data_IF_975340146545
#
_entry.id   IF_975340146545
#
_cell.length_a   1.000
_cell.length_b   1.000
_cell.length_c   1.000
_cell.angle_alpha   90.00
_cell.angle_beta   90.00
_cell.angle_gamma   90.00
#
_symmetry.space_group_name_H-M   'P 1'
#
loop_
_entity.id
_entity.type
_entity.pdbx_description
1 polymer ?
#
# COMPACT_ATOMS: atom_id res chain seq x y z
N UNK A 1 -12.91 25.22 11.94
CA UNK A 1 -13.12 24.88 10.66
C UNK A 1 -11.60 23.31 10.87
N UNK A 2 -11.55 22.42 11.31
CA UNK A 2 -9.94 21.87 11.14
C UNK A 2 -9.52 22.12 9.84
N UNK A 3 -8.20 22.51 9.63
CA UNK A 3 -7.81 22.28 8.04
C UNK A 3 -7.76 20.65 8.09
N UNK A 4 -8.21 20.89 6.53
CA UNK A 4 -8.05 19.29 6.02
C UNK A 4 -6.40 18.54 6.71
N UNK A 5 -6.72 17.34 6.70
CA UNK A 5 -5.30 16.14 6.88
C UNK A 5 -4.88 15.85 5.70
N UNK A 6 -3.16 15.56 6.42
CA UNK A 6 -2.67 14.99 5.07
C UNK A 6 -3.23 14.03 4.28
N UNK A 7 -2.93 14.70 2.63
CA UNK A 7 -3.50 14.49 1.82
C UNK A 7 -2.34 13.80 0.64
N UNK A 8 -2.53 12.64 -0.34
CA UNK A 8 -1.96 11.97 -1.07
C UNK A 8 -2.92 12.19 -2.14
N UNK A 9 -2.61 12.73 -3.42
CA UNK A 9 -3.71 13.37 -4.15
C UNK A 9 -2.89 13.64 -5.65
N UNK A 10 -3.21 12.36 -6.60
CA UNK A 10 -2.96 11.57 -7.56
C UNK A 10 -3.90 11.77 -8.91
N UNK A 11 -3.31 12.99 -10.01
CA UNK A 11 -3.72 13.58 -10.61
C UNK A 11 -3.73 13.22 -12.22
N UNK A 12 -5.16 13.00 -13.09
CA UNK A 12 -4.30 12.68 -14.27
C UNK A 12 -3.35 12.44 -14.91
N UNK A 13 -3.14 10.80 -14.16
CA UNK A 13 -1.81 10.24 -14.24
C UNK A 13 -1.62 9.61 -15.43
N UNK A 14 -0.85 9.54 -16.76
CA UNK A 14 -1.17 9.00 -17.81
C UNK A 14 0.37 8.34 -18.41
N UNK A 15 0.73 7.11 -18.89
CA UNK A 15 1.74 6.36 -19.28
C UNK A 15 1.09 5.31 -20.63
N UNK A 16 2.52 5.33 -21.18
CA UNK A 16 2.38 4.53 -22.68
C UNK A 16 3.59 3.96 -22.64
N UNK A 17 3.73 2.65 -23.02
CA UNK A 17 4.80 1.93 -23.14
C UNK A 17 4.52 1.15 -24.86
N UNK A 18 5.63 1.57 -25.92
CA UNK A 18 5.89 0.74 -27.44
C UNK A 18 4.58 1.23 -28.27
N UNK A 19 3.88 2.53 -27.58
CA UNK A 19 2.57 2.91 -28.61
C UNK A 19 1.28 2.49 -27.65
N UNK A 20 1.72 1.43 -26.71
CA UNK A 20 -0.06 1.14 -25.95
C UNK A 20 -0.27 1.69 -24.33
N UNK A 21 -1.46 2.44 -24.35
CA UNK A 21 -1.35 3.09 -22.77
C UNK A 21 -1.84 2.36 -22.62
N UNK A 22 -1.34 2.52 -21.20
CA UNK A 22 -1.55 1.39 -19.59
C UNK A 22 -2.26 1.83 -19.00
N UNK A 23 -1.59 3.21 -18.66
CA UNK A 23 -2.47 4.46 -17.86
C UNK A 23 -2.57 5.49 -18.44
N UNK A 24 -4.01 6.11 -18.24
CA UNK A 24 -5.05 7.00 -19.18
C UNK A 24 -5.92 8.03 -18.38
N UNK A 25 -5.16 9.14 -17.70
CA UNK A 25 -5.81 9.69 -17.04
C UNK A 25 -6.33 9.71 -15.74
N UNK A 26 -5.63 9.08 -15.30
CA UNK A 26 -6.14 7.78 -13.76
C UNK A 26 -5.69 9.28 -12.64
N UNK A 27 -7.28 9.21 -11.60
CA UNK A 27 -7.09 10.28 -10.86
C UNK A 27 -7.23 9.15 -9.35
N UNK A 28 -6.86 9.84 -8.20
CA UNK A 28 -6.83 9.03 -6.72
C UNK A 28 -7.08 10.21 -5.79
N UNK A 29 -7.81 10.32 -4.78
CA UNK A 29 -7.17 10.69 -3.56
C UNK A 29 -7.49 9.51 -2.44
N UNK A 30 -6.48 9.94 -1.86
CA UNK A 30 -6.58 9.11 -0.60
C UNK A 30 -6.31 9.89 0.77
N UNK A 31 -6.81 10.21 1.74
CA UNK A 31 -6.67 11.39 3.42
C UNK A 31 -6.52 10.25 4.34
N UNK A 32 -5.68 11.08 5.27
CA UNK A 32 -5.22 10.23 6.36
C UNK A 32 -5.99 9.80 7.36
N UNK A 33 -5.89 8.36 7.63
CA UNK A 33 -6.59 7.44 8.59
C UNK A 33 -7.61 7.02 7.83
N UNK A 34 -7.78 6.85 5.88
CA UNK A 34 -8.32 6.63 5.22
C UNK A 34 -7.98 5.13 4.60
N UNK A 35 -8.68 3.75 4.06
CA UNK A 35 -8.18 2.66 3.64
C UNK A 35 -8.67 2.82 1.56
N UNK A 36 -8.31 2.89 0.92
CA UNK A 36 -9.01 2.82 -0.41
C UNK A 36 -7.90 2.06 -0.99
N UNK A 37 -9.08 1.03 -2.04
CA UNK A 37 -8.89 0.47 -3.20
C UNK A 37 -8.93 1.08 -4.42
N UNK A 38 -7.89 0.51 -5.09
CA UNK A 38 -7.68 0.39 -6.69
C UNK A 38 -7.41 -1.28 -6.84
N UNK A 39 -8.67 -1.58 -7.27
CA UNK A 39 -9.20 -2.57 -8.15
C UNK A 39 -9.51 -2.62 -9.69
N UNK A 40 -9.63 -3.94 -10.01
CA UNK A 40 -9.48 -4.04 -11.42
C UNK A 40 -8.99 -5.53 -11.65
N UNK A 41 -9.21 -5.75 -13.24
CA UNK A 41 -8.73 -7.10 -13.87
C UNK A 41 -7.10 -6.87 -13.88
N UNK A 42 -6.51 -8.51 -14.47
CA UNK A 42 -5.11 -7.88 -14.39
C UNK A 42 -4.79 -7.48 -15.90
N UNK A 43 -3.78 -6.33 -15.76
CA UNK A 43 -3.42 -6.04 -17.19
C UNK A 43 -3.92 -4.81 -17.07
N UNK A 44 -4.97 -4.18 -16.14
CA UNK A 44 -5.64 -2.60 -16.08
C UNK A 44 -5.05 -1.57 -15.99
N UNK A 45 -3.83 -1.60 -15.63
CA UNK A 45 -2.75 -0.23 -15.10
C UNK A 45 -2.64 -0.40 -13.76
N UNK A 46 -2.93 -1.07 -12.88
CA UNK A 46 -2.87 -1.07 -11.11
C UNK A 46 -1.66 -1.08 -10.78
N UNK A 47 -0.78 -1.77 -11.21
CA UNK A 47 0.96 -2.19 -10.90
C UNK A 47 1.53 -1.04 -11.48
N UNK A 48 1.45 -0.50 -12.15
CA UNK A 48 1.76 0.75 -13.24
C UNK A 48 1.53 2.24 -12.33
N UNK A 49 -0.02 2.37 -12.07
CA UNK A 49 -0.22 3.13 -11.06
C UNK A 49 0.67 3.26 -9.82
N UNK A 50 0.27 2.30 -9.30
CA UNK A 50 1.57 2.31 -7.55
C UNK A 50 2.46 2.44 -8.08
N UNK A 51 3.47 1.80 -9.75
CA UNK A 51 4.96 2.32 -9.55
C UNK A 51 5.03 3.68 -10.21
N UNK A 52 4.56 4.55 -10.71
CA UNK A 52 4.25 6.21 -10.97
C UNK A 52 3.84 6.77 -9.61
N UNK A 53 3.37 6.32 -8.67
CA UNK A 53 2.67 6.93 -7.46
C UNK A 53 4.07 7.07 -6.10
N UNK A 54 4.71 5.54 -6.41
CA UNK A 54 5.79 5.16 -5.66
C UNK A 54 7.40 5.75 -6.29
N UNK A 55 7.50 6.57 -7.18
CA UNK A 55 8.16 7.21 -8.08
C UNK A 55 9.36 5.98 -8.57
N UNK A 56 8.74 4.55 -9.16
CA UNK A 56 9.79 3.77 -9.85
C UNK A 56 9.67 3.75 -11.34
N UNK A 57 8.59 4.22 -11.42
CA UNK A 57 8.24 4.94 -13.46
C UNK A 57 7.74 6.21 -13.26
N UNK A 58 8.15 7.24 -13.97
CA UNK A 58 7.66 8.36 -14.66
C UNK A 58 6.81 8.15 -14.90
N UNK A 59 5.70 8.86 -14.98
CA UNK A 59 4.31 8.99 -15.82
C UNK A 59 4.73 10.14 -17.12
N UNK A 60 4.20 9.84 -18.01
CA UNK A 60 3.79 10.76 -19.70
C UNK A 60 3.62 11.96 -19.54
N UNK A 61 2.24 11.77 -18.48
CA UNK A 61 1.77 13.01 -17.80
C UNK A 61 1.17 13.05 -16.65
N UNK A 62 0.53 13.93 -16.01
CA UNK A 62 0.02 14.01 -14.88
C UNK A 62 0.65 13.81 -13.49
N UNK A 63 0.24 14.38 -12.26
CA UNK A 63 1.29 14.96 -11.64
C UNK A 63 0.41 13.86 -10.20
N UNK A 64 1.38 13.94 -8.88
CA UNK A 64 1.25 13.00 -7.76
C UNK A 64 1.76 14.14 -6.77
N UNK A 65 1.00 14.55 -5.86
CA UNK A 65 1.31 15.55 -4.42
C UNK A 65 0.99 14.98 -4.00
N UNK A 66 2.05 15.38 -2.57
CA UNK A 66 1.68 14.94 -1.03
C UNK A 66 1.56 16.38 -0.21
N UNK A 67 0.14 16.53 0.31
CA UNK A 67 0.00 17.66 0.96
C UNK A 67 0.59 18.74 -0.07
N UNK A 68 -0.34 18.46 -1.47
CA UNK A 68 -0.35 20.10 -2.05
C UNK A 68 0.94 20.36 -2.49
N UNK A 69 2.03 19.54 -2.26
CA UNK A 69 3.43 19.52 -2.87
C UNK A 69 3.45 18.62 -3.70
N UNK A 70 3.82 18.85 -5.35
CA UNK A 70 4.39 18.24 -6.25
C UNK A 70 5.80 17.39 -6.01
N UNK A 71 5.44 16.09 -5.80
CA UNK A 71 6.71 15.30 -5.94
C UNK A 71 6.74 14.00 -6.88
N UNK A 72 6.06 14.46 -7.99
CA UNK A 72 6.35 13.54 -9.58
C UNK A 72 7.59 13.22 -9.96
N UNK A 73 8.21 14.15 -10.02
CA UNK A 73 9.64 14.26 -10.18
C UNK A 73 10.91 13.72 -9.58
N UNK A 74 10.04 13.27 -8.06
CA UNK A 74 11.06 12.68 -6.64
C UNK A 74 11.24 11.10 -7.21
N UNK A 75 12.47 11.04 -6.86
CA UNK A 75 12.55 9.23 -7.07
C UNK A 75 12.35 8.59 -5.50
N UNK A 76 11.96 7.65 -5.43
CA UNK A 76 11.24 6.53 -4.79
C UNK A 76 11.83 6.25 -3.22
N UNK A 77 12.75 6.81 -2.87
CA UNK A 77 13.95 7.27 -1.80
C UNK A 77 13.57 8.94 -1.35
N UNK A 78 13.20 9.93 -2.23
CA UNK A 78 12.92 10.62 -1.46
C UNK A 78 11.53 11.05 -1.11
N UNK A 79 10.53 10.38 -1.75
CA UNK A 79 9.12 10.37 -1.70
C UNK A 79 9.00 9.67 -0.08
N UNK A 80 10.08 8.60 -0.01
CA UNK A 80 9.98 7.47 1.44
C UNK A 80 9.83 8.73 2.10
N UNK A 81 11.13 9.63 2.09
CA UNK A 81 11.59 10.49 3.71
C UNK A 81 10.58 11.27 3.34
N UNK A 82 9.82 11.72 2.74
CA UNK A 82 8.49 12.40 2.74
C UNK A 82 7.10 12.13 3.55
N UNK A 83 7.27 10.79 4.12
CA UNK A 83 6.14 9.81 4.19
C UNK A 83 4.93 9.13 3.28
N UNK A 84 5.90 8.86 2.78
CA UNK A 84 5.40 7.69 1.38
C UNK A 84 6.21 6.43 1.35
N UNK A 85 5.44 5.54 2.11
CA UNK A 85 5.98 3.95 2.25
C UNK A 85 5.14 3.03 1.46
N UNK A 86 6.22 2.04 1.23
CA UNK A 86 5.71 1.15 -0.27
C UNK A 86 5.86 -0.28 0.27
N UNK A 87 5.01 -1.25 0.21
CA UNK A 87 5.41 -2.49 0.61
C UNK A 87 5.07 -3.30 -1.02
N UNK A 88 5.90 -3.92 -1.76
CA UNK A 88 5.92 -4.45 -2.96
C UNK A 88 5.57 -5.68 -2.87
N UNK A 89 4.95 -6.32 -3.94
CA UNK A 89 4.46 -7.42 -4.19
C UNK A 89 4.92 -8.54 -3.72
N UNK A 90 6.58 -8.22 -4.47
CA UNK A 90 7.37 -9.58 -4.32
C UNK A 90 7.86 -9.08 -2.73
N UNK A 91 8.57 -10.11 -1.98
CA UNK A 91 9.29 -10.08 -0.61
C UNK A 91 10.23 -9.25 -0.45
N UNK A 92 9.97 -7.93 0.09
CA UNK A 92 11.34 -7.74 0.45
C UNK A 92 12.00 -7.77 1.41
N UNK A 93 11.86 -8.62 2.19
CA UNK A 93 12.99 -8.68 3.31
C UNK A 93 14.02 -9.21 2.89
N UNK A 94 15.25 -8.68 4.07
CA UNK A 94 16.39 -8.88 4.02
C UNK A 94 16.38 -10.27 4.52
N UNK A 95 16.97 -11.39 3.57
CA UNK A 95 16.65 -12.93 4.32
C UNK A 95 17.58 -13.72 4.92
N UNK A 96 18.63 -13.10 4.88
CA UNK A 96 19.73 -13.43 5.71
C UNK A 96 19.74 -12.71 7.09
N UNK A 97 19.07 -11.49 7.37
CA UNK A 97 19.30 -10.54 8.48
C UNK A 97 18.08 -11.84 9.56
N UNK A 98 18.40 -11.20 11.07
CA UNK A 98 17.14 -11.54 11.73
C UNK A 98 16.48 -10.56 11.81
N UNK A 99 14.84 -10.58 11.80
CA UNK A 99 13.67 -9.63 12.41
C UNK A 99 14.19 -8.36 12.77
N UNK A 100 14.97 -8.35 13.80
CA UNK A 100 15.98 -7.11 14.40
C UNK A 100 16.42 -6.26 13.26
N UNK A 101 17.30 -6.92 13.14
CA UNK A 101 18.10 -6.21 11.72
C UNK A 101 17.39 -6.15 10.89
N UNK A 102 16.69 -6.33 10.25
CA UNK A 102 15.59 -5.99 9.21
C UNK A 102 15.08 -4.49 9.55
N UNK A 103 14.90 -4.15 10.62
CA UNK A 103 14.16 -2.72 11.33
C UNK A 103 15.22 -1.78 11.34
N UNK A 104 16.46 -2.25 12.23
CA UNK A 104 17.83 -1.79 12.20
C UNK A 104 18.17 -1.42 11.05
N UNK A 105 18.38 -1.86 10.01
CA UNK A 105 19.01 -1.60 8.51
C UNK A 105 18.64 -0.59 7.86
N UNK A 106 17.08 0.00 8.64
CA UNK A 106 16.41 1.09 7.75
C UNK A 106 16.71 2.27 9.31
N UNK A 107 16.67 1.94 10.02
CA UNK A 107 16.64 2.98 11.11
C UNK A 107 18.16 3.82 11.12
N UNK A 108 19.32 2.70 10.96
CA UNK A 108 20.44 3.81 10.64
C UNK A 108 20.36 4.28 9.34
N UNK A 109 19.90 4.32 8.52
CA UNK A 109 19.84 5.48 7.60
C UNK A 109 18.66 6.63 7.90
N UNK A 110 18.89 6.83 9.53
CA UNK A 110 18.50 7.87 9.81
C UNK A 110 19.46 8.67 11.01
N UNK A 111 19.17 9.44 11.02
CA UNK A 111 19.93 10.38 12.40
C UNK A 111 19.33 10.32 13.59
N UNK A 112 20.14 9.91 14.48
CA UNK A 112 19.63 9.21 16.20
C UNK A 112 20.60 8.38 16.18
N UNK A 113 20.46 8.23 17.81
CA UNK A 113 21.79 7.40 18.59
C UNK A 113 20.89 6.18 18.36
N UNK A 114 21.99 4.85 18.82
CA UNK A 114 21.69 3.71 18.50
C UNK A 114 20.87 2.86 19.44
N UNK A 115 20.82 3.65 21.01
CA UNK A 115 19.73 2.82 21.39
C UNK A 115 18.47 3.43 21.14
N UNK A 116 18.43 4.57 20.75
CA UNK A 116 16.79 4.76 20.19
C UNK A 116 16.71 4.34 19.00
N UNK A 117 17.31 3.65 18.24
CA UNK A 117 17.17 2.81 17.06
C UNK A 117 16.78 1.55 17.53
N UNK A 118 17.45 1.14 18.28
CA UNK A 118 16.89 -0.30 18.84
C UNK A 118 15.78 0.03 19.33
N UNK A 119 15.08 0.78 20.50
CA UNK A 119 14.15 1.13 21.10
C UNK A 119 12.89 1.10 20.17
N UNK A 120 13.17 1.82 18.64
CA UNK A 120 12.18 1.57 18.02
C UNK A 120 11.75 0.76 17.42
N UNK A 121 12.84 -0.17 16.88
CA UNK A 121 13.11 -1.76 16.36
C UNK A 121 12.02 -2.29 17.05
N UNK A 122 12.34 -2.65 18.70
CA UNK A 122 11.64 -3.41 19.72
C UNK A 122 9.97 -2.96 19.26
N UNK A 123 9.99 -1.52 19.96
CA UNK A 123 8.71 -1.47 19.90
C UNK A 123 8.17 -1.67 18.39
N UNK A 124 8.50 -1.89 17.30
CA UNK A 124 7.83 -2.01 15.94
C UNK A 124 7.55 -3.74 16.09
N UNK A 125 8.55 -4.43 16.66
CA UNK A 125 8.40 -6.02 16.40
C UNK A 125 7.01 -6.20 17.82
N UNK A 126 7.24 -5.51 18.57
CA UNK A 126 5.89 -5.64 19.25
C UNK A 126 4.67 -5.62 19.10
N UNK A 127 4.26 -4.25 18.34
CA UNK A 127 3.26 -3.40 17.73
C UNK A 127 2.76 -4.81 16.61
N UNK A 128 3.75 -5.10 16.21
CA UNK A 128 3.63 -6.53 14.97
C UNK A 128 3.42 -7.94 16.01
N UNK A 129 3.37 -8.59 17.22
CA UNK A 129 3.60 -9.90 17.63
C UNK A 129 5.08 -10.35 17.62
N UNK A 130 5.71 -9.91 17.03
CA UNK A 130 7.12 -10.16 16.18
C UNK A 130 8.37 -10.33 17.27
N UNK A 131 8.31 -9.45 18.78
CA UNK A 131 9.24 -9.66 19.78
C UNK A 131 9.87 -11.36 19.71
N UNK A 132 9.42 -12.39 20.03
CA UNK A 132 9.70 -13.20 20.26
C UNK A 132 10.68 -13.99 19.38
N UNK A 133 10.56 -13.41 17.84
CA UNK A 133 10.89 -13.37 17.03
C UNK A 133 12.18 -12.56 16.39
N UNK A 134 12.33 -11.62 17.42
CA UNK A 134 13.50 -10.64 16.82
C UNK A 134 14.70 -10.98 16.63
N UNK A 135 15.31 -12.12 17.33
CA UNK A 135 16.41 -13.04 16.91
C UNK A 135 16.62 -14.08 15.83
N UNK A 136 15.28 -14.53 15.37
CA UNK A 136 15.21 -15.50 14.06
C UNK A 136 15.57 -14.59 12.86
N UNK A 137 16.27 -15.19 11.89
CA UNK A 137 16.72 -15.19 10.77
C UNK A 137 15.64 -15.16 9.67
N UNK A 138 15.37 -13.97 9.19
CA UNK A 138 14.37 -13.99 8.85
C UNK A 138 13.57 -14.78 7.28
N UNK A 139 14.46 -15.43 7.06
CA UNK A 139 14.27 -16.66 6.02
C UNK A 139 13.65 -17.83 6.59
N UNK A 140 13.57 -18.51 7.79
CA UNK A 140 12.91 -18.86 8.71
C UNK A 140 11.45 -18.40 9.14
N UNK A 141 10.96 -17.37 9.09
CA UNK A 141 10.02 -17.04 9.89
C UNK A 141 8.63 -17.61 8.38
N UNK A 142 7.30 -17.84 8.99
CA UNK A 142 6.42 -17.93 8.18
C UNK A 142 5.77 -17.04 7.62
N UNK A 143 5.05 -17.19 6.37
CA UNK A 143 4.25 -16.16 5.20
C UNK A 143 3.64 -15.23 6.15
N UNK A 144 2.81 -15.36 7.43
CA UNK A 144 2.31 -14.41 7.90
C UNK A 144 3.00 -13.45 8.67
N UNK A 145 4.14 -14.04 9.41
CA UNK A 145 5.42 -13.67 9.92
C UNK A 145 6.19 -12.33 9.17
N UNK A 146 6.59 -13.17 8.31
CA UNK A 146 7.39 -12.36 7.24
C UNK A 146 6.51 -11.50 6.86
N UNK A 147 4.99 -11.35 6.09
CA UNK A 147 4.45 -10.19 6.03
C UNK A 147 4.16 -9.23 7.24
N UNK A 148 3.86 -9.05 7.77
CA UNK A 148 3.86 -8.34 9.21
C UNK A 148 5.28 -8.13 9.64
N UNK A 149 6.41 -7.89 9.49
CA UNK A 149 7.96 -7.57 9.68
C UNK A 149 8.58 -7.13 8.25
N UNK A 150 7.92 -6.99 7.05
CA UNK A 150 7.65 -6.12 5.94
C UNK A 150 7.27 -5.12 6.31
N UNK A 151 5.58 -5.09 6.55
CA UNK A 151 5.09 -3.87 7.24
C UNK A 151 5.60 -3.21 8.07
N UNK A 152 6.27 -3.99 9.10
CA UNK A 152 6.81 -2.92 10.45
C UNK A 152 7.67 -2.27 9.87
N UNK A 153 8.84 -3.10 9.21
CA UNK A 153 9.99 -2.33 8.27
C UNK A 153 9.76 -1.01 8.01
N UNK A 154 8.31 -0.95 6.65
CA UNK A 154 7.98 -0.47 5.61
C UNK A 154 7.52 0.90 6.77
N UNK A 155 7.34 0.93 8.08
CA UNK A 155 7.45 1.97 9.34
C UNK A 155 8.13 2.57 9.83
N UNK A 156 9.40 1.93 9.75
CA UNK A 156 10.64 2.65 10.14
C UNK A 156 10.61 4.08 10.09
N UNK A 157 10.06 4.56 8.69
CA UNK A 157 10.50 5.76 8.47
C UNK A 157 8.99 6.55 8.78
N UNK A 158 8.48 6.26 9.70
CA UNK A 158 7.03 6.85 9.85
C UNK A 158 6.51 7.66 9.06
N UNK A 159 5.33 6.62 8.34
CA UNK A 159 5.45 7.28 6.83
C UNK A 159 3.92 7.24 7.47
N UNK A 160 3.31 8.88 6.87
CA UNK A 160 2.04 9.60 6.53
C UNK A 160 1.07 8.52 5.85
N UNK A 161 1.69 7.86 4.55
CA UNK A 161 0.92 7.26 3.72
C UNK A 161 1.49 5.61 3.07
N UNK A 162 0.75 4.90 3.15
CA UNK A 162 0.93 3.33 2.99
C UNK A 162 0.46 3.39 1.58
N UNK A 163 1.46 2.34 0.54
CA UNK A 163 0.94 1.93 -0.84
C UNK A 163 1.24 0.23 -0.62
N UNK A 164 0.15 -0.71 -0.34
CA UNK A 164 0.39 -1.73 -0.29
C UNK A 164 -0.03 -2.83 -1.44
N UNK A 165 0.63 -3.32 -2.19
CA UNK A 165 0.52 -4.00 -3.56
C UNK A 165 0.55 -5.39 -3.12
N UNK A 166 -0.60 -5.76 -3.71
CA UNK A 166 -1.31 -7.32 -3.33
C UNK A 166 -0.91 -7.84 -2.13
N UNK A 167 -1.37 -6.89 -0.75
CA UNK A 167 -0.93 -7.53 0.10
C UNK A 167 -1.22 -9.39 1.29
N UNK A 168 -2.23 -9.44 0.70
CA UNK A 168 -2.78 -10.72 1.01
C UNK A 168 -2.57 -11.90 -0.07
N UNK A 169 -1.38 -11.49 -1.20
CA UNK A 169 -1.34 -12.93 -2.51
C UNK A 169 -0.26 -13.38 -1.50
N UNK A 170 -0.34 -14.95 -1.28
CA UNK A 170 -0.12 -15.70 -1.30
C UNK A 170 0.39 -16.31 0.24
N UNK A 171 -0.16 -16.01 0.88
CA UNK A 171 -1.06 -16.26 2.28
C UNK A 171 -2.04 -17.03 2.60
N UNK A 172 -2.15 -17.80 3.92
CA UNK A 172 -3.38 -18.57 4.00
C UNK A 172 -4.67 -17.54 4.69
N UNK A 173 -5.76 -18.06 4.62
CA UNK A 173 -6.87 -16.70 4.55
C UNK A 173 -7.16 -16.25 6.58
N UNK A 174 -6.42 -17.29 7.51
CA UNK A 174 -6.33 -16.66 8.63
C UNK A 174 -5.33 -15.58 8.70
N UNK A 175 -4.00 -15.74 8.10
CA UNK A 175 -2.77 -14.61 7.94
C UNK A 175 -3.24 -13.35 6.97
N UNK A 176 -4.76 -13.33 6.12
CA UNK A 176 -5.49 -12.42 5.55
C UNK A 176 -5.86 -11.53 6.33
N UNK A 177 -6.66 -12.46 7.69
CA UNK A 177 -7.37 -11.53 8.57
C UNK A 177 -7.13 -10.83 9.70
N UNK A 178 -4.74 -11.67 9.98
CA UNK A 178 -4.11 -10.58 10.90
C UNK A 178 -3.64 -9.19 9.80
N UNK A 179 -3.42 -9.90 8.63
CA UNK A 179 -2.85 -8.40 8.16
C UNK A 179 -3.85 -7.72 7.14
N UNK A 180 -5.69 -8.26 7.48
CA UNK A 180 -6.40 -7.04 7.29
C UNK A 180 -6.77 -6.22 8.62
N UNK A 181 -6.46 -6.62 9.97
CA UNK A 181 -6.44 -5.69 11.27
C UNK A 181 -5.42 -4.65 11.45
N UNK A 182 -4.35 -5.52 11.06
CA UNK A 182 -2.67 -4.30 10.98
C UNK A 182 -3.38 -3.24 10.19
N UNK A 183 -3.83 -3.52 8.79
CA UNK A 183 -4.09 -2.36 7.90
C UNK A 183 -5.36 -1.52 8.34
N UNK A 184 -6.23 -1.78 9.10
CA UNK A 184 -7.33 -1.13 9.71
C UNK A 184 -6.54 -0.55 10.89
N UNK A 185 -5.61 -1.08 11.61
CA UNK A 185 -4.87 0.00 12.98
C UNK A 185 -3.94 0.55 12.12
N UNK A 186 -3.42 0.68 10.81
CA UNK A 186 -2.20 1.75 10.44
C UNK A 186 -3.57 3.09 10.35
N UNK A 187 -4.26 2.68 9.89
CA UNK A 187 -5.61 3.94 9.30
C UNK A 187 -6.10 4.19 10.36
N UNK A 188 -5.95 3.51 11.85
CA UNK A 188 -6.56 4.34 13.20
C UNK A 188 -5.60 4.85 13.49
N UNK A 189 -3.96 4.81 13.20
CA UNK A 189 -3.36 5.63 13.69
C UNK A 189 -3.11 6.86 12.93
N UNK A 190 -3.89 7.22 11.99
CA UNK A 190 -4.12 8.47 10.95
C UNK A 190 -3.37 8.23 9.69
N UNK A 191 -2.82 6.57 9.43
CA UNK A 191 -1.54 6.46 8.17
C UNK A 191 -3.29 6.55 6.96
N UNK A 192 -3.28 6.90 5.92
CA UNK A 192 -3.84 6.72 4.49
C UNK A 192 -3.13 5.39 3.92
N UNK A 193 -4.10 4.39 3.83
CA UNK A 193 -3.51 3.44 2.46
C UNK A 193 -3.98 3.34 1.50
N UNK A 194 -3.27 2.80 0.37
CA UNK A 194 -3.78 2.71 -0.83
C UNK A 194 -3.78 1.52 -0.82
N UNK A 195 -3.86 0.04 -1.20
CA UNK A 195 -4.20 -0.77 -1.53
C UNK A 195 -4.57 -1.24 -2.89
N UNK A 196 -3.70 -2.18 -3.61
CA UNK A 196 -4.32 -3.20 -4.66
C UNK A 196 -4.28 -4.59 -4.26
N UNK A 197 -5.29 -5.34 -4.69
CA UNK A 197 -5.00 -6.64 -4.43
C UNK A 197 -5.68 -7.94 -5.87
N UNK A 198 -5.94 -8.89 -6.25
CA UNK A 198 -6.42 -9.39 -7.14
C UNK A 198 -7.72 -10.27 -6.03
N UNK A 199 -7.63 -10.16 -5.20
CA UNK A 199 -8.63 -10.44 -3.49
C UNK A 199 -9.75 -9.70 -3.64
N UNK A 200 -10.78 -9.45 -4.52
CA UNK A 200 -11.54 -8.34 -4.56
C UNK A 200 -12.40 -8.55 -3.06
N UNK A 201 -13.01 -9.69 -2.30
CA UNK A 201 -13.33 -9.91 -1.69
C UNK A 201 -12.91 -9.26 0.07
N UNK A 202 -11.99 -9.78 0.03
CA UNK A 202 -11.16 -9.49 1.25
C UNK A 202 -10.31 -7.96 1.17
N UNK A 203 -10.26 -7.66 0.04
CA UNK A 203 -10.25 -5.51 -0.18
C UNK A 203 -11.10 -4.71 0.08
N UNK A 204 -12.38 -5.67 -0.57
CA UNK A 204 -13.24 -4.55 0.00
C UNK A 204 -13.76 -4.61 1.18
N UNK A 205 -13.58 -5.39 1.98
CA UNK A 205 -14.10 -6.08 3.14
C UNK A 205 -13.08 -5.00 4.23
N UNK A 206 -12.35 -4.58 3.89
CA UNK A 206 -11.59 -3.32 4.68
C UNK A 206 -11.37 -2.27 4.39
N UNK A 207 -11.54 -1.24 2.90
CA UNK A 207 -11.10 -0.33 2.30
C UNK A 207 -12.75 0.72 2.88
N UNK A 208 -12.46 1.79 3.12
CA UNK A 208 -13.87 2.72 3.53
C UNK A 208 -14.24 3.33 1.90
N UNK A 209 -13.10 3.47 0.70
CA UNK A 209 -13.88 3.98 -0.73
C UNK A 209 -12.96 2.77 -1.86
N UNK A 210 -13.04 2.57 -3.08
CA UNK A 210 -12.70 1.81 -3.98
C UNK A 210 -12.62 2.84 -5.19
N UNK A 211 -11.67 2.55 -6.20
CA UNK A 211 -11.13 3.03 -7.71
C UNK A 211 -11.66 1.58 -8.46
N UNK A 212 -12.53 1.36 -9.62
CA UNK A 212 -12.41 0.08 -9.95
C UNK A 212 -11.60 1.10 -11.44
N UNK A 213 -10.71 0.54 -11.85
CA UNK A 213 -9.60 0.45 -13.00
C UNK A 213 -9.93 -0.59 -14.02
N UNK A 214 -10.38 0.10 -15.36
CA UNK A 214 -10.42 -1.01 -16.38
C UNK A 214 -10.04 -0.29 -17.67
N UNK A 215 -8.89 -1.03 -18.44
CA UNK A 215 -8.28 -0.54 -19.59
C UNK A 215 -7.49 0.93 -19.72
N UNK A 216 -7.14 0.89 -18.09
CA UNK A 216 -5.61 2.17 -17.78
C UNK A 216 -6.90 3.42 -17.10
N UNK A 217 -8.13 3.40 -17.35
CA UNK A 217 -9.11 4.56 -16.57
C UNK A 217 -9.39 4.15 -15.58
N UNK A 218 -10.18 5.33 -14.84
CA UNK A 218 -11.05 4.55 -13.72
C UNK A 218 -12.04 4.69 -14.05
N UNK A 219 -13.02 3.43 -14.13
CA UNK A 219 -14.03 3.24 -14.42
C UNK A 219 -15.02 3.53 -13.72
N UNK A 220 -14.88 3.28 -12.12
CA UNK A 220 -16.19 3.57 -11.07
C UNK A 220 -15.40 4.23 -10.02
N UNK A 221 -15.88 4.26 -8.93
CA UNK A 221 -15.25 4.92 -7.80
C UNK A 221 -16.65 4.80 -6.68
N UNK A 222 -16.35 4.71 -5.58
CA UNK A 222 -17.23 4.53 -4.44
C UNK A 222 -16.99 3.85 -3.25
N UNK A 223 -17.77 3.44 -2.23
CA UNK A 223 -17.82 2.82 -1.25
C UNK A 223 -18.46 1.34 -1.77
N UNK A 224 -17.36 0.53 -0.90
CA UNK A 224 -17.73 -1.41 -1.30
C UNK A 224 -18.99 -2.11 -1.27
N UNK A 225 -20.01 -0.91 -0.86
CA UNK A 225 -21.40 -1.21 -0.83
C UNK A 225 -22.06 -0.99 -1.91
N UNK A 226 -21.67 0.32 -2.97
CA UNK A 226 -21.68 0.56 -4.10
C UNK A 226 -21.67 0.15 -5.30
N UNK A 227 -19.84 -0.11 -5.06
CA UNK A 227 -19.32 -1.23 -6.02
C UNK A 227 -19.97 -2.44 -6.11
N UNK A 228 -20.18 -2.88 -5.26
CA UNK A 228 -20.51 -4.38 -5.37
C UNK A 228 -21.82 -4.58 -5.64
N UNK A 229 -23.02 -3.31 -5.69
CA UNK A 229 -24.25 -3.38 -6.30
C UNK A 229 -24.37 -2.91 -7.56
N UNK A 230 -23.44 -1.91 -8.61
CA UNK A 230 -22.77 -1.85 -9.28
C UNK A 230 -23.39 -2.75 -10.63
N UNK A 231 -24.29 -2.53 -11.60
CA UNK A 231 -24.47 -3.91 -12.38
C UNK A 231 -23.27 -3.58 -13.79
N UNK A 232 -22.50 -2.72 -13.89
CA UNK A 232 -21.50 -2.75 -14.99
C UNK A 232 -19.81 -3.17 -14.05
N UNK A 233 -19.85 -2.81 -12.69
CA UNK A 233 -18.99 -3.40 -11.76
C UNK A 233 -18.80 -4.89 -12.00
N UNK A 234 -19.97 -5.10 -11.63
CA UNK A 234 -20.15 -6.67 -11.71
C UNK A 234 -20.38 -7.41 -13.06
N UNK A 235 -20.78 -7.07 -14.00
CA UNK A 235 -20.18 -7.22 -15.50
C UNK A 235 -18.63 -7.32 -15.58
N UNK A 236 -18.37 -6.13 -15.76
CA UNK A 236 -16.75 -6.18 -15.92
C UNK A 236 -15.68 -7.07 -15.04
N UNK A 237 -15.97 -6.92 -13.76
CA UNK A 237 -15.14 -7.00 -12.79
C UNK A 237 -15.21 -8.14 -12.05
N UNK A 238 -16.61 -7.94 -11.12
CA UNK A 238 -16.95 -8.93 -9.92
C UNK A 238 -17.16 -10.10 -10.27
N UNK A 239 -18.35 -9.70 -11.70
CA UNK A 239 -18.77 -11.09 -11.79
C UNK A 239 -20.65 -11.12 -11.21
N UNK A 240 -21.66 -11.94 -12.17
CA UNK A 240 -22.60 -12.21 -11.25
C UNK A 240 -23.20 -12.11 -9.92
N UNK A 241 -22.48 -13.26 -10.29
CA UNK A 241 -22.72 -13.93 -8.24
C UNK A 241 -21.72 -13.46 -7.03
N UNK A 242 -20.95 -12.61 -7.52
CA UNK A 242 -20.31 -11.70 -6.33
C UNK A 242 -20.85 -11.27 -5.10
N UNK A 243 -20.77 -11.74 -4.06
CA UNK A 243 -21.30 -11.42 -2.53
C UNK A 243 -19.93 -10.57 -1.87
N UNK A 244 -20.27 -9.62 -0.94
CA UNK A 244 -19.62 -9.32 0.05
C UNK A 244 -19.65 -10.02 1.67
N UNK A 245 -20.66 -10.74 1.47
CA UNK A 245 -20.93 -11.57 2.75
C UNK A 245 -20.36 -12.94 3.09
#
# INVERSE_FOLDING_TARGET
>A
MSAPGPVLDVRSLSKTYRGRTVVNGVSILVTAGEVVGLLGPNGAGKTTTFSIVVGLVEPDAGSVLLDGQDITALPMYRRARRGLGYLPQEASIFRKMTALENLLAILETLPGERTAREEAARSLLDRFNLSHLAHAVADTLSGGERRRLEIARALTLSPRFMLLDEPFAGIDPITVLDVQRVIRDLAAAGIGVLITDHNVRDTLAIVDRGYIIHTGAIFRAGSPAELSSDPEVRRVYLGERFRLD
#
